data_IF_070327516085
#
_entry.id   IF_070327516085
#
_cell.length_a   1.000
_cell.length_b   1.000
_cell.length_c   1.000
_cell.angle_alpha   90.00
_cell.angle_beta   90.00
_cell.angle_gamma   90.00
#
_symmetry.space_group_name_H-M   'P 1'
#
loop_
_entity.id
_entity.type
_entity.pdbx_description
1 polymer ?
#
# COMPACT_ATOMS: atom_id res chain seq x y z
N UNK A 1 27.30 -0.03 -30.60
CA UNK A 1 26.12 0.05 -29.09
C UNK A 1 25.55 1.48 -29.07
N UNK A 2 24.39 1.49 -29.32
CA UNK A 2 23.35 2.55 -29.41
C UNK A 2 23.43 2.98 -27.94
N UNK A 3 24.18 3.70 -27.69
CA UNK A 3 24.11 4.94 -26.47
C UNK A 3 22.67 5.50 -26.26
N UNK A 4 22.15 5.94 -27.20
CA UNK A 4 20.77 7.24 -27.49
C UNK A 4 19.36 6.46 -26.84
N UNK A 5 20.01 5.43 -27.32
CA UNK A 5 18.54 4.31 -26.78
C UNK A 5 18.62 3.84 -25.33
N UNK A 6 19.61 3.78 -24.98
CA UNK A 6 19.44 3.05 -23.58
C UNK A 6 19.75 4.87 -22.83
N UNK A 7 19.95 5.88 -22.97
CA UNK A 7 19.94 7.25 -22.42
C UNK A 7 18.30 7.98 -22.20
N UNK A 8 17.35 7.44 -23.31
CA UNK A 8 16.25 7.71 -23.77
C UNK A 8 15.28 7.02 -22.67
N UNK A 9 16.19 5.28 -22.88
CA UNK A 9 15.35 4.99 -21.89
C UNK A 9 15.35 5.00 -19.87
N UNK A 10 16.49 5.33 -19.43
CA UNK A 10 16.62 5.98 -18.31
C UNK A 10 15.83 7.10 -18.06
N UNK A 11 16.29 8.09 -19.31
CA UNK A 11 15.05 9.26 -18.86
C UNK A 11 13.53 9.21 -18.54
N UNK A 12 12.79 8.40 -19.52
CA UNK A 12 11.58 8.03 -19.41
C UNK A 12 11.18 7.30 -18.24
N UNK A 13 12.24 6.17 -17.62
CA UNK A 13 12.05 5.81 -15.94
C UNK A 13 12.13 6.93 -15.49
N UNK A 14 13.02 7.59 -15.31
CA UNK A 14 13.16 8.70 -14.26
C UNK A 14 12.09 9.52 -14.46
N UNK A 15 11.42 9.97 -15.42
CA UNK A 15 10.03 10.59 -15.01
C UNK A 15 8.86 10.08 -14.36
N UNK A 16 8.95 8.72 -15.21
CA UNK A 16 7.76 7.84 -15.30
C UNK A 16 8.16 7.60 -13.38
N UNK A 17 9.11 7.48 -13.07
CA UNK A 17 9.18 7.93 -11.25
C UNK A 17 8.92 8.73 -10.55
N UNK A 18 9.30 9.91 -11.02
CA UNK A 18 9.08 11.63 -10.51
C UNK A 18 7.17 11.62 -10.70
N UNK A 19 6.61 11.24 -11.70
CA UNK A 19 5.04 11.22 -12.03
C UNK A 19 4.60 10.62 -10.61
N UNK A 20 4.88 9.51 -10.89
CA UNK A 20 4.49 8.32 -9.79
C UNK A 20 4.59 9.16 -8.56
N UNK A 21 5.68 9.49 -7.42
CA UNK A 21 5.76 9.85 -6.51
C UNK A 21 4.97 11.47 -6.28
N UNK A 22 4.23 12.06 -7.16
CA UNK A 22 4.04 13.39 -7.46
C UNK A 22 2.80 13.52 -6.63
N UNK A 23 2.09 12.28 -5.90
CA UNK A 23 0.87 12.28 -5.07
C UNK A 23 1.73 11.82 -3.90
N UNK A 24 2.74 11.10 -3.75
CA UNK A 24 3.25 10.70 -2.50
C UNK A 24 4.09 11.98 -1.76
N UNK A 25 4.29 13.23 -2.45
CA UNK A 25 5.15 14.43 -2.37
C UNK A 25 4.06 15.25 -2.06
N UNK A 26 3.03 15.07 -2.51
CA UNK A 26 1.96 15.86 -2.20
C UNK A 26 1.07 15.95 -0.78
N UNK A 27 0.92 14.25 -0.23
CA UNK A 27 0.56 13.74 0.92
C UNK A 27 1.32 14.50 2.24
N UNK A 28 2.80 14.03 1.80
CA UNK A 28 4.20 14.44 2.82
C UNK A 28 4.39 15.85 3.24
N UNK A 29 3.72 16.98 1.66
CA UNK A 29 4.22 18.33 2.32
C UNK A 29 2.32 18.42 3.13
N UNK A 30 1.28 18.10 2.99
CA UNK A 30 0.24 18.42 3.33
C UNK A 30 0.70 17.96 5.25
N UNK A 31 1.28 16.84 5.24
CA UNK A 31 1.49 16.12 6.66
C UNK A 31 1.89 17.21 7.19
N UNK A 32 3.01 18.07 6.89
CA UNK A 32 3.36 19.33 7.55
C UNK A 32 3.08 20.85 7.44
N UNK A 33 1.88 20.76 6.84
CA UNK A 33 1.17 22.29 7.36
C UNK A 33 0.19 22.64 8.07
N UNK A 34 0.06 23.34 8.29
CA UNK A 34 -1.55 23.53 9.76
C UNK A 34 -3.04 23.27 8.51
N UNK A 35 -4.09 23.06 9.27
CA UNK A 35 -5.26 23.15 8.92
C UNK A 35 -5.84 24.32 8.00
N UNK A 36 -4.99 25.36 8.47
CA UNK A 36 -5.60 26.74 8.21
C UNK A 36 -5.31 26.97 6.59
N UNK A 37 -3.67 26.31 6.77
CA UNK A 37 -2.99 26.82 5.41
C UNK A 37 -3.10 25.57 4.33
N UNK A 38 -3.88 24.36 4.62
CA UNK A 38 -4.14 23.55 3.99
C UNK A 38 -5.61 24.03 3.14
N UNK A 39 -6.04 24.67 4.11
CA UNK A 39 -7.55 24.97 3.50
C UNK A 39 -7.83 26.10 3.02
N UNK A 40 -6.64 26.95 3.23
CA UNK A 40 -6.58 28.51 2.56
C UNK A 40 -5.97 28.93 0.84
N UNK A 41 -4.91 28.14 1.00
CA UNK A 41 -3.32 28.17 -0.34
C UNK A 41 -3.62 26.72 -0.69
N UNK A 42 -3.29 26.66 -2.24
CA UNK A 42 -2.93 25.95 -2.56
C UNK A 42 -1.45 26.06 -2.95
N UNK A 43 0.07 25.85 -1.70
CA UNK A 43 1.07 26.22 -1.88
C UNK A 43 2.00 24.86 -2.33
N UNK A 44 2.81 25.39 -3.22
CA UNK A 44 3.88 24.07 -3.41
C UNK A 44 4.98 23.55 -2.37
N UNK A 45 5.07 24.72 -1.57
CA UNK A 45 5.82 24.67 -0.36
C UNK A 45 5.14 24.99 1.23
N UNK A 46 5.62 24.36 2.48
CA UNK A 46 4.42 24.86 3.50
C UNK A 46 5.11 26.25 3.83
N UNK A 47 4.31 26.90 3.98
CA UNK A 47 4.52 28.39 4.40
C UNK A 47 5.31 28.50 5.92
N UNK A 48 4.15 27.78 6.88
CA UNK A 48 4.39 27.01 8.22
C UNK A 48 4.47 25.72 8.58
N UNK A 49 6.30 25.49 8.56
CA UNK A 49 6.44 23.95 8.79
C UNK A 49 6.27 23.64 9.77
N UNK A 50 5.09 22.86 9.94
CA UNK A 50 5.03 22.13 12.02
C UNK A 50 4.94 21.02 11.69
N UNK A 51 5.79 20.43 12.89
CA UNK A 51 5.66 18.92 13.62
C UNK A 51 3.86 18.65 14.26
N UNK A 52 3.26 19.38 14.82
CA UNK A 52 2.30 19.32 15.20
C UNK A 52 0.77 17.98 15.07
N UNK A 53 0.90 17.85 13.79
CA UNK A 53 0.01 16.89 13.37
C UNK A 53 0.67 15.66 13.73
N UNK A 54 1.94 15.04 13.41
CA UNK A 54 2.91 14.20 13.77
C UNK A 54 2.79 13.91 15.28
N UNK A 55 2.67 15.16 16.05
CA UNK A 55 2.57 14.94 17.50
C UNK A 55 1.02 14.58 18.14
N UNK A 56 0.02 14.81 17.36
CA UNK A 56 -1.15 15.01 17.72
C UNK A 56 -1.81 13.11 17.57
N UNK A 57 -0.93 13.22 16.48
CA UNK A 57 -0.63 11.21 16.05
C UNK A 57 -0.26 10.23 17.67
N UNK A 58 0.61 10.89 17.58
CA UNK A 58 1.70 10.15 18.54
C UNK A 58 1.05 10.45 20.46
N UNK A 59 0.21 11.51 20.52
CA UNK A 59 0.18 11.83 21.83
C UNK A 59 -1.61 11.40 22.06
N UNK A 60 -2.48 11.74 20.98
CA UNK A 60 -3.63 11.16 20.92
C UNK A 60 -4.31 9.80 20.82
N UNK A 61 -4.88 9.19 22.38
CA UNK A 61 -4.98 8.17 22.66
C UNK A 61 -5.72 7.27 21.38
N UNK A 62 -7.26 8.29 20.27
CA UNK A 62 -7.68 7.33 19.78
C UNK A 62 -7.29 7.20 18.96
N UNK A 63 -5.99 8.06 18.05
CA UNK A 63 -5.47 7.99 17.04
C UNK A 63 -4.20 6.26 17.36
N UNK A 64 -3.55 6.20 18.59
CA UNK A 64 -2.71 5.73 19.15
C UNK A 64 -3.13 4.39 18.75
N UNK A 65 -4.13 3.95 19.40
CA UNK A 65 -4.72 2.72 20.30
C UNK A 65 -5.45 2.63 17.99
N UNK A 66 -5.52 3.24 17.74
CA UNK A 66 -5.98 2.87 16.12
C UNK A 66 -4.94 2.30 15.55
N UNK A 67 -4.05 3.22 15.77
CA UNK A 67 -2.74 2.55 14.90
C UNK A 67 -2.14 1.21 15.74
N UNK A 68 -1.81 0.79 16.90
CA UNK A 68 -1.76 -0.61 17.36
C UNK A 68 -2.41 -1.29 17.07
N UNK A 69 -4.17 -1.62 17.33
CA UNK A 69 -4.95 -2.53 16.82
C UNK A 69 -5.04 -2.58 15.63
N UNK A 70 -4.51 -1.94 14.62
CA UNK A 70 -4.20 -1.99 12.94
C UNK A 70 -2.98 -2.65 13.01
N UNK A 71 -2.08 -2.53 13.59
CA UNK A 71 -0.78 -3.21 13.43
C UNK A 71 -0.92 -4.71 13.96
N UNK A 72 -1.35 -4.88 15.11
CA UNK A 72 -1.67 -6.22 15.64
C UNK A 72 -2.74 -7.06 14.41
N UNK A 73 -3.83 -6.01 14.62
CA UNK A 73 -4.68 -7.03 13.19
C UNK A 73 -3.73 -7.52 11.98
N UNK A 74 -3.15 -6.70 11.00
CA UNK A 74 -2.67 -6.83 10.34
C UNK A 74 -1.28 -7.80 10.25
N UNK A 75 -0.72 -7.76 11.62
CA UNK A 75 0.12 -8.89 11.88
C UNK A 75 -0.59 -10.57 12.08
N UNK A 76 -1.63 -10.17 12.95
CA UNK A 76 -1.91 -11.78 13.21
C UNK A 76 -2.78 -12.11 11.77
N UNK A 77 -2.90 -11.19 11.42
CA UNK A 77 -3.86 -11.73 10.05
C UNK A 77 -2.49 -12.10 8.72
N UNK A 78 -1.50 -11.74 8.77
CA UNK A 78 -0.28 -12.40 7.75
C UNK A 78 -0.21 -13.33 8.47
N UNK A 79 0.11 -13.78 9.59
CA UNK A 79 0.70 -14.93 10.47
C UNK A 79 -0.07 -16.21 9.71
N UNK A 80 -1.02 -15.93 10.26
CA UNK A 80 -2.29 -16.95 10.41
C UNK A 80 -2.88 -17.26 8.57
N UNK A 81 -2.49 -16.02 7.82
CA UNK A 81 -2.53 -16.46 6.32
C UNK A 81 -1.68 -17.17 5.51
N UNK A 82 -0.29 -16.64 5.52
CA UNK A 82 1.06 -17.69 5.77
C UNK A 82 1.17 -19.00 5.92
N UNK A 83 0.67 -19.33 7.08
CA UNK A 83 0.80 -20.65 8.06
C UNK A 83 -0.28 -21.21 7.41
N UNK A 84 -1.60 -21.01 6.74
CA UNK A 84 -2.24 -22.05 5.80
C UNK A 84 -1.83 -21.96 4.19
N UNK A 85 -1.81 -20.76 4.04
CA UNK A 85 -1.37 -21.01 2.45
C UNK A 85 0.29 -20.85 2.34
N UNK A 86 0.97 -21.55 2.73
CA UNK A 86 2.27 -22.25 2.24
C UNK A 86 2.02 -23.76 2.00
N UNK A 87 1.44 -24.10 3.50
CA UNK A 87 1.40 -25.57 3.02
C UNK A 87 0.36 -25.96 2.12
N UNK A 88 -0.81 -25.17 1.79
CA UNK A 88 -1.69 -24.92 0.73
C UNK A 88 -0.79 -24.83 -1.02
N UNK A 89 -0.28 -23.98 -0.95
CA UNK A 89 0.66 -23.53 -2.18
C UNK A 89 2.09 -24.78 -2.44
N UNK A 90 2.02 -25.53 -1.53
CA UNK A 90 3.30 -26.57 -1.52
C UNK A 90 2.20 -27.66 -2.02
N UNK A 91 1.12 -28.27 -1.61
CA UNK A 91 0.62 -29.07 -2.03
C UNK A 91 0.19 -29.02 -3.43
N UNK A 92 -0.37 -27.69 -3.96
CA UNK A 92 -0.69 -27.47 -5.15
C UNK A 92 0.19 -27.57 -6.37
N UNK A 93 1.29 -27.01 -5.65
CA UNK A 93 2.81 -26.91 -6.52
C UNK A 93 3.78 -28.39 -6.66
N UNK A 94 3.35 -29.40 -6.05
CA UNK A 94 4.23 -30.46 -5.38
C UNK A 94 3.02 -31.79 -5.79
N UNK A 95 2.20 -32.18 -5.76
CA UNK A 95 0.86 -33.01 -5.71
C UNK A 95 0.29 -32.71 -6.47
N UNK A 96 -0.28 -33.77 -8.00
CA UNK A 96 -0.98 -33.89 -8.23
C UNK A 96 -2.19 -34.65 -7.96
N UNK A 97 -3.31 -34.18 -7.34
CA UNK A 97 -4.26 -34.91 -6.44
C UNK A 97 -5.49 -34.69 -7.03
N UNK A 98 -6.09 -35.88 -7.02
CA UNK A 98 -7.91 -35.44 -7.80
C UNK A 98 -8.64 -34.62 -7.70
N UNK A 99 -9.35 -33.99 -8.95
CA UNK A 99 -9.82 -32.37 -8.58
C UNK A 99 -8.97 -31.13 -8.33
N UNK A 100 -7.73 -31.32 -8.37
CA UNK A 100 -6.84 -30.21 -8.19
C UNK A 100 -7.43 -28.68 -8.69
N UNK A 101 -7.47 -28.91 -10.08
CA UNK A 101 -7.81 -27.95 -10.93
C UNK A 101 -8.93 -27.23 -11.00
N UNK A 102 -10.32 -28.10 -10.43
CA UNK A 102 -11.40 -27.53 -9.75
C UNK A 102 -10.90 -26.70 -8.48
N UNK A 103 -10.53 -27.41 -7.40
CA UNK A 103 -10.43 -26.29 -6.16
C UNK A 103 -9.48 -25.23 -6.97
N UNK A 104 -8.16 -25.29 -7.72
CA UNK A 104 -7.87 -23.62 -8.06
C UNK A 104 -8.22 -23.15 -8.61
N UNK A 105 -9.45 -23.70 -9.65
CA UNK A 105 -10.62 -22.64 -10.04
C UNK A 105 -11.18 -21.93 -9.28
N UNK A 106 -12.00 -22.78 -8.33
CA UNK A 106 -12.94 -22.17 -7.54
C UNK A 106 -12.34 -21.11 -6.12
N UNK A 107 -10.67 -21.45 -6.12
CA UNK A 107 -9.61 -20.27 -5.29
C UNK A 107 -9.82 -18.78 -5.98
N UNK A 108 -9.40 -18.97 -7.89
CA UNK A 108 -9.27 -18.19 -8.45
C UNK A 108 -10.52 -17.22 -8.45
N UNK A 109 -11.60 -17.93 -8.81
CA UNK A 109 -13.11 -17.20 -9.07
C UNK A 109 -13.33 -16.37 -7.21
N UNK A 110 -12.87 -16.66 -6.61
CA UNK A 110 -13.20 -16.35 -4.99
C UNK A 110 -12.64 -15.39 -4.94
N UNK A 111 -11.33 -14.94 -5.20
CA UNK A 111 -10.03 -13.57 -5.49
C UNK A 111 -10.11 -12.90 -6.42
N UNK A 112 -11.23 -13.02 -7.52
CA UNK A 112 -11.57 -12.23 -8.53
C UNK A 112 -12.98 -11.00 -8.27
N UNK A 113 -14.14 -12.14 -7.07
CA UNK A 113 -15.18 -12.18 -7.13
C UNK A 113 -15.11 -10.49 -6.37
N UNK A 114 -15.94 -9.29 -6.61
CA UNK A 114 -15.85 -8.25 -6.05
C UNK A 114 -16.32 -8.19 -4.32
N UNK A 115 -15.50 -7.73 -3.41
CA UNK A 115 -15.78 -7.69 -2.07
C UNK A 115 -17.15 -7.26 -1.57
N UNK A 116 -17.61 -6.44 -2.77
CA UNK A 116 -18.85 -5.72 -2.70
C UNK A 116 -20.18 -7.05 -2.07
N UNK A 117 -19.74 -7.72 -2.94
CA UNK A 117 -20.87 -9.29 -3.13
C UNK A 117 -20.85 -10.06 -1.94
N UNK A 118 -20.02 -9.93 -1.17
CA UNK A 118 -19.67 -10.42 0.65
C UNK A 118 -19.77 -9.62 1.63
N UNK A 119 -20.37 -8.43 1.71
CA UNK A 119 -20.84 -7.32 2.30
C UNK A 119 -22.26 -7.35 2.87
#
# INVERSE_FOLDING_TARGET
>A
MNKTGFEKRKLFMVLYIVFALLPVYWMVNMSFKTNEEILASFSLFPQHFTWANYKTILTDPSWYSGYINSLIYVGINTVISITVALPAAYAFSRYSFLGDKHVFFWLLTNRMTPPAVFL
#
